data_IF_661314859178
#
_entry.id   IF_661314859178
#
_cell.length_a   1.000
_cell.length_b   1.000
_cell.length_c   1.000
_cell.angle_alpha   90.00
_cell.angle_beta   90.00
_cell.angle_gamma   90.00
#
_symmetry.space_group_name_H-M   'P 1'
#
loop_
_entity.id
_entity.type
_entity.pdbx_description
1 polymer ?
#
# COMPACT_ATOMS: atom_id res chain seq x y z
N UNK A 1 -14.67 -0.72 -20.21
CA UNK A 1 -14.45 0.44 -19.88
C UNK A 1 -13.13 0.50 -19.81
N UNK A 2 -12.17 1.81 -20.41
CA UNK A 2 -10.84 1.84 -20.25
C UNK A 2 -10.64 2.81 -18.95
N UNK A 3 -9.28 2.39 -18.65
CA UNK A 3 -8.93 2.77 -17.36
C UNK A 3 -9.04 4.52 -17.18
N UNK A 4 -8.70 5.37 -17.91
CA UNK A 4 -8.81 6.95 -18.16
C UNK A 4 -10.49 7.31 -17.97
N UNK A 5 -11.49 6.04 -18.84
CA UNK A 5 -12.33 6.71 -18.83
C UNK A 5 -13.17 6.16 -17.29
N UNK A 6 -12.39 5.51 -15.90
CA UNK A 6 -12.64 5.26 -14.91
C UNK A 6 -13.14 6.63 -14.10
N UNK A 7 -14.52 6.81 -13.65
CA UNK A 7 -14.54 7.59 -12.59
C UNK A 7 -13.72 7.66 -11.24
N UNK A 8 -13.40 8.72 -10.97
CA UNK A 8 -12.74 9.02 -9.28
C UNK A 8 -13.29 9.60 -8.62
N UNK A 9 -14.17 9.09 -7.86
CA UNK A 9 -14.18 9.82 -6.45
C UNK A 9 -13.90 9.63 -5.26
N UNK A 10 -13.54 10.63 -4.64
CA UNK A 10 -12.96 10.48 -2.95
C UNK A 10 -13.85 9.86 -1.93
N UNK A 11 -13.33 8.53 -1.30
CA UNK A 11 -13.75 7.94 -0.61
C UNK A 11 -14.60 9.23 0.71
N UNK A 12 -15.11 9.00 1.34
CA UNK A 12 -15.75 9.73 2.62
C UNK A 12 -15.24 8.62 3.79
N UNK A 13 -14.18 8.87 4.04
CA UNK A 13 -13.32 8.27 5.28
C UNK A 13 -13.94 8.24 6.32
N UNK A 14 -14.97 9.47 6.70
CA UNK A 14 -15.34 9.72 8.17
C UNK A 14 -16.78 8.36 7.88
N UNK A 15 -17.90 8.27 7.07
CA UNK A 15 -18.50 7.61 6.73
C UNK A 15 -18.28 6.13 6.81
N UNK A 16 -16.85 5.56 5.87
CA UNK A 16 -16.24 4.23 5.91
C UNK A 16 -15.99 3.75 7.05
N UNK A 17 -15.33 4.61 8.51
CA UNK A 17 -14.87 4.13 9.45
C UNK A 17 -16.45 3.92 10.58
N UNK A 18 -17.26 4.62 10.16
CA UNK A 18 -18.75 3.97 11.17
C UNK A 18 -19.40 2.65 10.50
N UNK A 19 -19.44 2.40 9.14
CA UNK A 19 -19.52 1.66 8.42
C UNK A 19 -18.74 0.27 8.80
N UNK A 20 -17.36 0.58 9.16
CA UNK A 20 -16.53 -0.48 9.47
C UNK A 20 -16.69 -0.57 11.33
N UNK A 21 -17.24 -0.18 11.96
CA UNK A 21 -17.32 0.27 13.57
C UNK A 21 -19.11 -0.45 13.61
N UNK A 22 -20.14 -0.32 12.89
CA UNK A 22 -21.16 -1.52 12.77
C UNK A 22 -20.85 -2.35 12.23
N UNK A 23 -20.28 -2.63 10.88
CA UNK A 23 -19.92 -4.37 10.48
C UNK A 23 -19.52 -4.82 11.73
N UNK A 24 -18.53 -4.26 12.69
CA UNK A 24 -17.85 -4.95 13.89
C UNK A 24 -18.69 -5.49 14.91
N UNK A 25 -19.41 -4.33 14.98
CA UNK A 25 -20.94 -4.59 16.10
C UNK A 25 -21.74 -5.91 15.17
N UNK A 26 -22.03 -5.54 14.51
CA UNK A 26 -22.77 -6.99 13.54
C UNK A 26 -22.09 -8.03 13.64
N UNK A 27 -20.86 -7.83 13.57
CA UNK A 27 -19.98 -9.82 13.39
C UNK A 27 -20.02 -9.98 14.76
N UNK A 28 -19.75 -9.12 15.84
CA UNK A 28 -19.74 -10.20 16.87
C UNK A 28 -21.43 -10.00 17.61
N UNK A 29 -22.37 -9.78 17.10
CA UNK A 29 -23.25 -9.86 17.75
C UNK A 29 -24.55 -11.21 16.38
N UNK A 30 -23.92 -12.05 15.53
CA UNK A 30 -24.19 -12.92 15.03
C UNK A 30 -23.88 -14.19 15.48
N UNK A 31 -24.78 -14.53 15.65
CA UNK A 31 -24.99 -16.09 16.37
C UNK A 31 -24.61 -17.35 14.96
N UNK A 32 -24.31 -17.37 14.29
CA UNK A 32 -24.25 -18.40 13.11
C UNK A 32 -23.04 -17.87 12.31
N UNK A 33 -22.52 -19.04 11.78
CA UNK A 33 -21.24 -18.91 10.81
C UNK A 33 -21.39 -18.17 9.89
N UNK A 34 -22.97 -18.62 9.08
CA UNK A 34 -23.49 -17.99 7.77
C UNK A 34 -23.74 -16.32 8.33
N UNK A 35 -23.95 -15.87 8.90
CA UNK A 35 -24.47 -14.57 9.58
C UNK A 35 -23.39 -13.84 9.30
N UNK A 36 -22.04 -14.32 10.00
CA UNK A 36 -20.75 -13.82 10.10
C UNK A 36 -19.73 -13.37 8.90
N UNK A 37 -19.68 -14.82 7.94
CA UNK A 37 -19.34 -14.62 6.56
C UNK A 37 -20.25 -13.50 5.86
N UNK A 38 -21.59 -13.59 6.02
CA UNK A 38 -22.49 -11.96 5.28
C UNK A 38 -21.62 -10.90 5.37
N UNK A 39 -21.76 -10.95 6.88
CA UNK A 39 -20.92 -9.22 7.12
C UNK A 39 -19.69 -9.12 6.89
N UNK A 40 -18.67 -10.43 6.96
CA UNK A 40 -17.73 -10.49 6.15
C UNK A 40 -17.37 -9.86 4.37
N UNK A 41 -18.51 -10.47 4.02
CA UNK A 41 -18.35 -10.26 2.48
C UNK A 41 -18.68 -8.99 2.61
N UNK A 42 -19.74 -8.17 3.24
CA UNK A 42 -20.35 -6.60 3.07
C UNK A 42 -18.90 -5.78 3.44
N UNK A 43 -18.39 -6.30 4.36
CA UNK A 43 -16.68 -5.50 4.86
C UNK A 43 -15.95 -5.61 3.65
N UNK A 44 -15.69 -6.77 2.73
CA UNK A 44 -14.94 -6.86 1.72
C UNK A 44 -15.60 -5.72 0.57
N UNK A 45 -16.80 -5.70 0.40
CA UNK A 45 -17.70 -5.00 -0.81
C UNK A 45 -17.17 -3.73 -0.64
N UNK A 46 -17.12 -2.63 1.07
CA UNK A 46 -16.92 -1.42 1.24
C UNK A 46 -15.37 -1.85 0.94
N UNK A 47 -14.68 -2.05 1.52
CA UNK A 47 -13.07 -2.09 1.21
C UNK A 47 -12.75 -2.03 -0.15
N UNK A 48 -13.23 -3.40 -1.18
CA UNK A 48 -13.04 -3.11 -2.47
C UNK A 48 -13.34 -1.64 -3.39
N UNK A 49 -14.35 -1.65 -2.71
CA UNK A 49 -14.46 -0.03 -3.17
C UNK A 49 -14.02 1.08 -3.01
N UNK A 50 -13.21 1.27 -1.57
CA UNK A 50 -12.32 2.12 -1.14
C UNK A 50 -11.06 2.11 -1.87
N UNK A 51 -10.57 0.61 -1.97
CA UNK A 51 -9.33 0.35 -2.49
C UNK A 51 -8.95 0.64 -4.03
N UNK A 52 -10.29 0.50 -4.89
CA UNK A 52 -10.78 0.78 -5.96
C UNK A 52 -10.30 2.59 -6.17
N UNK A 53 -11.08 3.39 -5.75
CA UNK A 53 -10.66 4.55 -5.54
C UNK A 53 -9.47 5.18 -5.08
N UNK A 54 -8.60 4.55 -4.35
CA UNK A 54 -7.40 4.56 -3.73
C UNK A 54 -6.67 4.21 -4.89
N UNK A 55 -6.63 3.44 -5.42
CA UNK A 55 -5.70 3.08 -6.98
C UNK A 55 -5.94 3.88 -7.66
N UNK A 56 -6.89 4.31 -8.32
CA UNK A 56 -7.31 5.07 -9.53
C UNK A 56 -6.26 6.31 -9.13
N UNK A 57 -6.44 6.90 -7.64
CA UNK A 57 -5.93 8.19 -7.33
C UNK A 57 -4.12 7.71 -7.67
N UNK A 58 -3.81 6.98 -7.06
CA UNK A 58 -2.30 6.63 -6.98
C UNK A 58 -1.46 6.29 -8.73
N UNK A 59 -2.64 5.60 -9.40
CA UNK A 59 -2.17 5.70 -10.93
C UNK A 59 -2.22 6.90 -11.49
N UNK A 60 -3.34 7.78 -11.29
CA UNK A 60 -3.17 9.13 -12.50
C UNK A 60 -2.34 9.83 -11.55
N UNK A 61 -1.77 10.06 -10.17
CA UNK A 61 -0.44 10.48 -9.62
C UNK A 61 0.82 10.01 -10.12
N UNK A 62 0.87 9.09 -10.60
CA UNK A 62 2.08 8.35 -10.70
C UNK A 62 2.41 8.70 -12.64
N UNK A 63 0.98 9.02 -13.10
CA UNK A 63 0.98 8.81 -14.54
C UNK A 63 1.43 10.53 -14.94
N UNK A 64 1.07 11.58 -13.84
CA UNK A 64 1.34 12.84 -13.99
C UNK A 64 1.30 13.63 -12.98
N UNK A 65 2.79 13.07 -12.55
CA UNK A 65 3.19 13.76 -10.65
C UNK A 65 3.03 15.22 -10.61
N UNK A 66 2.41 16.03 -11.90
CA UNK A 66 2.30 17.53 -11.53
C UNK A 66 0.82 18.09 -11.67
N UNK A 67 -0.09 16.96 -11.73
CA UNK A 67 -1.49 17.15 -11.50
C UNK A 67 -1.53 17.64 -9.72
N UNK A 68 -2.04 18.75 -10.07
CA UNK A 68 -2.12 19.37 -8.31
C UNK A 68 -3.17 18.92 -7.46
N UNK A 69 -4.56 18.26 -8.34
CA UNK A 69 -5.68 17.57 -7.38
C UNK A 69 -5.20 16.20 -7.62
N UNK A 70 -4.56 15.47 -8.16
CA UNK A 70 -4.05 14.07 -8.03
C UNK A 70 -3.13 14.11 -7.28
N UNK A 71 -2.23 15.47 -6.53
CA UNK A 71 -1.25 15.38 -5.57
C UNK A 71 -1.80 14.97 -4.32
N UNK A 72 -3.03 15.89 -4.17
CA UNK A 72 -3.65 16.27 -3.09
C UNK A 72 -4.46 15.25 -2.49
N UNK A 73 -4.93 14.36 -3.57
CA UNK A 73 -5.78 13.62 -3.35
C UNK A 73 -5.12 11.96 -2.40
N UNK A 74 -4.17 12.23 -3.40
CA UNK A 74 -2.68 11.06 -2.68
C UNK A 74 -2.22 11.42 -1.71
N UNK A 75 -1.95 12.28 -0.81
CA UNK A 75 -1.46 13.26 0.40
C UNK A 75 -2.90 12.35 0.98
N UNK A 76 -4.24 12.91 1.10
CA UNK A 76 -5.02 12.51 1.41
C UNK A 76 -5.41 11.52 1.85
N UNK A 77 -5.55 10.30 1.19
CA UNK A 77 -4.85 9.20 0.92
C UNK A 77 -3.69 8.50 1.71
N UNK A 78 -2.72 8.54 1.86
CA UNK A 78 -1.66 8.43 2.44
C UNK A 78 -1.86 8.79 4.45
N UNK A 79 -2.76 10.15 4.55
CA UNK A 79 -3.02 10.18 5.90
C UNK A 79 -4.19 9.01 6.34
N UNK A 80 -5.06 8.92 5.57
CA UNK A 80 -6.39 7.76 5.77
C UNK A 80 -5.79 6.76 6.40
N UNK A 81 -5.12 6.13 5.46
CA UNK A 81 -5.10 4.98 5.27
C UNK A 81 -4.72 4.02 6.18
N UNK A 82 -3.96 4.56 7.36
CA UNK A 82 -3.43 4.17 8.49
C UNK A 82 -4.36 3.94 9.66
N UNK A 83 -5.79 4.99 9.28
CA UNK A 83 -6.83 5.50 10.53
C UNK A 83 -7.64 4.17 10.02
N UNK A 84 -8.16 3.64 8.76
CA UNK A 84 -8.67 3.02 8.20
C UNK A 84 -8.38 1.31 8.25
N UNK A 85 -6.66 1.45 9.17
CA UNK A 85 -6.32 0.22 9.09
C UNK A 85 -6.57 -0.11 10.87
N UNK A 86 -6.56 1.09 11.69
CA UNK A 86 -6.66 1.20 13.01
C UNK A 86 -8.12 0.44 12.75
N UNK A 87 -9.24 0.71 12.13
CA UNK A 87 -10.59 0.65 11.81
C UNK A 87 -10.50 -1.11 11.67
N UNK A 88 -10.08 -1.71 10.78
CA UNK A 88 -10.08 -3.03 10.26
C UNK A 88 -9.51 -4.10 10.95
N UNK A 89 -8.41 -3.20 12.08
CA UNK A 89 -7.83 -4.31 12.93
C UNK A 89 -8.96 -4.84 14.29
N UNK A 90 -9.45 -3.80 14.52
CA UNK A 90 -10.85 -4.15 15.41
C UNK A 90 -11.90 -5.38 14.95
N UNK A 91 -12.16 -5.47 13.33
CA UNK A 91 -12.97 -5.88 12.66
C UNK A 91 -12.52 -7.44 12.33
N UNK A 92 -11.18 -7.75 12.40
CA UNK A 92 -10.22 -8.44 11.81
C UNK A 92 -9.98 -9.11 13.33
N UNK A 93 -9.47 -8.84 14.39
CA UNK A 93 -9.50 -9.09 16.05
C UNK A 93 -11.16 -10.02 16.36
N UNK A 94 -12.41 -9.16 15.75
CA UNK A 94 -13.53 -10.01 16.07
C UNK A 94 -13.34 -10.71 15.71
N UNK A 95 -13.41 -11.32 14.24
CA UNK A 95 -13.28 -12.71 13.65
C UNK A 95 -12.59 -13.65 14.03
N UNK A 96 -11.30 -13.08 14.03
CA UNK A 96 -10.25 -14.14 14.56
C UNK A 96 -10.56 -14.63 15.52
N UNK A 97 -10.89 -14.10 16.72
CA UNK A 97 -11.23 -14.41 18.08
C UNK A 97 -12.76 -14.99 18.16
N UNK A 98 -13.18 -15.30 17.20
CA UNK A 98 -14.79 -15.79 17.22
C UNK A 98 -14.79 -16.91 17.59
N UNK A 99 -15.96 -17.33 18.43
CA UNK A 99 -16.29 -18.77 19.07
C UNK A 99 -16.94 -19.83 17.55
N UNK A 100 -17.24 -19.42 16.56
CA UNK A 100 -17.37 -19.94 15.59
C UNK A 100 -16.24 -20.05 14.53
N UNK A 101 -14.72 -19.35 14.62
CA UNK A 101 -14.09 -19.84 13.50
C UNK A 101 -13.49 -20.95 13.28
N UNK A 102 -13.81 -21.90 13.99
CA UNK A 102 -13.71 -23.31 12.56
C UNK A 102 -14.90 -23.48 12.09
N UNK A 103 -15.69 -22.83 11.97
CA UNK A 103 -16.79 -22.60 10.99
C UNK A 103 -16.71 -22.12 9.64
N UNK A 104 -16.02 -21.13 10.63
CA UNK A 104 -15.81 -19.68 9.32
C UNK A 104 -14.76 -20.52 8.48
N UNK A 105 -13.45 -20.93 8.87
CA UNK A 105 -12.47 -21.12 8.30
C UNK A 105 -12.69 -22.53 7.30
N UNK A 106 -13.82 -23.06 7.43
CA UNK A 106 -14.20 -24.34 6.53
C UNK A 106 -15.05 -23.25 5.19
N UNK A 107 -15.43 -22.28 5.51
CA UNK A 107 -16.34 -21.46 4.66
C UNK A 107 -15.70 -20.39 3.70
N UNK A 108 -14.55 -19.65 4.39
CA UNK A 108 -13.71 -18.68 3.89
C UNK A 108 -12.36 -19.18 3.42
N UNK A 109 -11.74 -20.38 4.60
CA UNK A 109 -10.81 -20.67 3.99
C UNK A 109 -9.12 -19.91 5.34
N UNK A 110 -8.48 -21.31 5.84
CA UNK A 110 -7.52 -21.11 6.98
C UNK A 110 -6.76 -19.87 6.54
N UNK A 111 -6.78 -20.21 5.23
CA UNK A 111 -5.41 -19.11 4.73
C UNK A 111 -5.59 -17.78 5.08
N UNK A 112 -7.15 -17.23 4.88
CA UNK A 112 -7.35 -15.76 5.58
C UNK A 112 -7.52 -15.83 7.18
N UNK A 113 -7.44 -16.87 7.57
CA UNK A 113 -7.33 -16.64 9.46
C UNK A 113 -5.74 -16.48 9.47
N UNK A 114 -4.91 -17.42 8.81
CA UNK A 114 -3.42 -17.01 9.14
C UNK A 114 -2.99 -15.48 8.89
N UNK A 115 -3.62 -15.08 7.39
CA UNK A 115 -3.12 -13.99 7.17
C UNK A 115 -3.46 -12.82 8.27
N UNK A 116 -4.84 -12.79 8.43
CA UNK A 116 -5.46 -12.17 9.69
C UNK A 116 -4.75 -11.96 10.64
N UNK A 117 -4.00 -13.27 11.69
CA UNK A 117 -2.90 -13.10 12.57
C UNK A 117 -1.89 -12.68 12.52
N UNK A 118 -1.37 -12.62 11.08
CA UNK A 118 -0.12 -11.85 10.92
C UNK A 118 -0.63 -10.28 10.21
N UNK A 119 -1.28 -9.59 9.92
CA UNK A 119 -2.01 -8.73 10.28
C UNK A 119 -2.18 -7.60 11.34
N UNK A 120 -2.99 -8.66 12.20
CA UNK A 120 -3.06 -7.99 13.71
C UNK A 120 -1.19 -8.05 14.36
N UNK A 121 -0.59 -8.99 14.15
CA UNK A 121 1.32 -8.76 15.07
C UNK A 121 1.56 -7.80 14.30
N UNK A 122 1.49 -6.78 13.17
CA UNK A 122 2.05 -5.92 12.58
C UNK A 122 1.53 -4.69 12.72
N UNK A 123 0.38 -4.46 13.55
CA UNK A 123 -0.14 -3.12 13.76
C UNK A 123 -0.48 -2.73 14.91
N UNK A 124 0.40 -1.53 15.62
CA UNK A 124 -0.57 -0.82 17.07
C UNK A 124 -0.93 0.39 16.48
N UNK A 125 -2.21 1.42 17.48
CA UNK A 125 -2.37 2.62 17.30
C UNK A 125 -0.63 3.65 17.06
N UNK A 126 -0.02 3.23 18.56
CA UNK A 126 1.13 4.03 18.49
C UNK A 126 2.20 4.22 17.12
N UNK A 127 2.25 2.96 15.86
CA UNK A 127 2.51 3.67 14.90
C UNK A 127 2.05 4.11 13.90
N UNK A 128 0.47 4.67 14.22
CA UNK A 128 -0.32 5.58 13.16
C UNK A 128 1.08 6.38 12.64
N UNK A 129 1.08 6.93 13.24
CA UNK A 129 2.07 8.61 12.84
C UNK A 129 3.38 7.80 11.98
N UNK A 130 4.04 7.05 12.22
CA UNK A 130 5.17 6.32 11.45
C UNK A 130 4.54 6.04 10.22
N UNK A 131 3.41 4.92 10.03
CA UNK A 131 2.81 4.54 9.27
C UNK A 131 2.32 5.97 7.91
N UNK A 132 1.85 7.18 8.71
CA UNK A 132 1.53 7.75 8.16
C UNK A 132 2.98 8.82 7.12
N UNK A 133 3.68 8.99 8.14
CA UNK A 133 5.35 9.64 7.70
C UNK A 133 5.94 8.34 6.54
N UNK A 134 5.31 7.25 6.71
CA UNK A 134 6.34 6.57 5.89
C UNK A 134 5.53 6.41 4.15
N UNK A 135 3.87 6.28 4.73
CA UNK A 135 3.30 6.82 3.14
C UNK A 135 3.75 8.12 2.31
N UNK A 136 4.30 8.93 3.19
CA UNK A 136 4.93 10.14 2.57
C UNK A 136 6.01 10.15 1.35
N UNK A 137 7.08 9.40 2.76
CA UNK A 137 8.27 9.60 2.17
C UNK A 137 8.40 8.57 1.02
N UNK A 138 7.52 7.39 0.66
CA UNK A 138 7.11 6.62 -0.11
C UNK A 138 6.55 7.35 -1.41
N UNK A 139 5.76 8.07 -1.06
CA UNK A 139 5.19 9.23 -2.20
C UNK A 139 6.47 10.38 -2.86
N UNK A 140 6.93 10.61 -1.74
CA UNK A 140 8.17 11.79 -2.13
C UNK A 140 9.07 10.51 -3.21
N UNK A 141 9.61 9.48 -2.82
CA UNK A 141 10.40 8.44 -3.73
C UNK A 141 9.98 8.68 -5.05
N UNK A 142 8.67 7.74 -5.02
CA UNK A 142 7.80 8.09 -6.07
C UNK A 142 7.90 9.14 -7.12
N UNK A 143 7.48 9.92 -6.51
CA UNK A 143 7.23 11.25 -7.37
C UNK A 143 8.72 11.90 -8.03
N UNK A 144 9.56 11.42 -6.89
CA UNK A 144 11.14 11.53 -7.64
C UNK A 144 11.46 10.42 -8.69
N UNK A 145 11.49 9.57 -8.66
CA UNK A 145 10.95 8.72 -9.75
C UNK A 145 10.59 8.90 -11.11
N UNK A 146 9.38 9.34 -10.96
CA UNK A 146 8.56 9.34 -11.92
C UNK A 146 8.76 11.12 -12.93
N UNK A 147 9.46 11.66 -12.03
CA UNK A 147 9.97 13.02 -12.67
C UNK A 147 11.17 13.40 -13.74
N UNK A 148 11.61 12.36 -13.46
CA UNK A 148 12.73 11.82 -14.73
C UNK A 148 12.58 12.32 -15.92
N UNK A 149 13.20 12.82 -16.58
CA UNK A 149 13.35 13.40 -18.05
C UNK A 149 14.77 13.65 -18.42
N UNK A 150 15.40 12.20 -19.12
CA UNK A 150 16.48 11.72 -19.07
C UNK A 150 16.91 11.87 -21.18
N UNK A 151 17.71 13.27 -21.24
CA UNK A 151 18.16 13.23 -22.63
C UNK A 151 18.69 11.95 -23.25
N UNK A 152 17.85 11.61 -24.48
CA UNK A 152 17.93 10.47 -25.15
C UNK A 152 17.93 10.48 -26.16
N UNK A 153 19.02 10.46 -27.58
CA UNK A 153 18.44 10.07 -28.64
C UNK A 153 17.84 11.81 -29.17
N UNK A 154 18.24 13.05 -28.93
CA UNK A 154 17.91 13.98 -29.11
C UNK A 154 16.36 14.53 -28.74
N UNK A 155 15.68 13.33 -27.38
CA UNK A 155 14.31 13.60 -26.90
C UNK A 155 14.78 13.87 -25.34
N UNK A 156 13.54 14.40 -24.44
CA UNK A 156 13.82 13.69 -23.43
C UNK A 156 12.56 12.54 -23.23
N UNK A 157 13.04 12.00 -22.63
CA UNK A 157 12.10 10.63 -21.94
C UNK A 157 12.38 10.20 -20.58
N UNK A 158 11.19 9.98 -20.20
CA UNK A 158 10.69 8.79 -19.03
C UNK A 158 11.38 7.83 -18.93
N UNK A 159 12.36 7.32 -17.66
CA UNK A 159 13.08 5.90 -17.40
C UNK A 159 12.18 4.66 -17.98
N UNK A 160 10.93 4.67 -18.01
CA UNK A 160 10.15 3.55 -18.43
C UNK A 160 10.25 3.93 -20.22
N UNK A 161 10.72 4.64 -20.29
CA UNK A 161 10.63 5.12 -22.36
C UNK A 161 11.89 4.45 -22.92
N UNK A 162 13.34 4.42 -21.80
CA UNK A 162 13.86 3.89 -22.19
C UNK A 162 13.93 2.62 -22.07
N UNK A 163 13.05 1.67 -21.56
CA UNK A 163 12.98 0.17 -21.70
C UNK A 163 13.39 -0.38 -22.68
N UNK A 164 12.95 0.04 -23.92
CA UNK A 164 12.94 -0.63 -25.66
C UNK A 164 14.23 -0.45 -26.08
N UNK A 165 15.07 1.02 -25.32
CA UNK A 165 16.38 1.01 -26.08
C UNK A 165 17.34 -0.09 -24.79
N UNK A 166 16.62 -0.17 -23.64
CA UNK A 166 18.16 -1.16 -22.72
C UNK A 166 17.74 -2.42 -23.14
N UNK A 167 16.70 -2.86 -23.96
CA UNK A 167 16.70 -4.14 -24.78
C UNK A 167 17.23 -4.49 -25.98
N UNK A 168 17.45 -3.15 -26.78
CA UNK A 168 17.70 -3.32 -28.00
C UNK A 168 18.79 -4.31 -28.51
N UNK A 169 19.21 -4.78 -29.65
CA UNK A 169 20.19 -5.73 -29.81
C UNK A 169 21.35 -4.88 -30.34
N UNK A 170 21.84 -3.85 -30.37
CA UNK A 170 22.95 -3.24 -30.62
C UNK A 170 23.02 -2.76 -29.21
N UNK A 171 24.15 -3.16 -29.08
CA UNK A 171 24.82 -3.28 -27.54
C UNK A 171 25.28 -1.50 -27.06
N UNK A 172 25.45 -0.66 -28.30
CA UNK A 172 25.71 0.48 -28.17
C UNK A 172 24.67 1.14 -27.83
N UNK A 173 23.82 0.97 -28.46
CA UNK A 173 22.34 1.72 -27.77
C UNK A 173 21.70 1.17 -26.63
N UNK A 174 22.01 -0.07 -26.55
CA UNK A 174 21.76 -0.44 -24.92
C UNK A 174 22.79 0.30 -23.26
N UNK A 175 23.48 0.38 -24.02
CA UNK A 175 24.79 0.69 -22.87
C UNK A 175 24.85 2.31 -22.97
N UNK A 176 24.32 2.95 -23.77
CA UNK A 176 23.77 4.54 -23.99
C UNK A 176 22.71 4.57 -23.27
N UNK A 177 21.73 4.06 -23.42
CA UNK A 177 20.74 3.90 -22.75
C UNK A 177 20.50 3.64 -21.15
N UNK A 178 21.27 2.50 -20.82
CA UNK A 178 21.69 2.58 -19.50
C UNK A 178 22.79 3.96 -18.60
N UNK A 179 23.33 4.04 -19.08
CA UNK A 179 23.75 5.29 -19.14
C UNK A 179 23.28 6.56 -18.67
N UNK A 180 22.45 6.96 -19.49
CA UNK A 180 21.43 7.75 -19.36
C UNK A 180 20.56 7.88 -18.38
N UNK A 181 19.83 6.90 -18.12
CA UNK A 181 19.53 6.25 -17.44
C UNK A 181 20.03 6.49 -15.91
N UNK A 182 21.59 6.32 -15.54
CA UNK A 182 22.43 5.96 -14.43
C UNK A 182 22.57 7.44 -14.61
N UNK A 183 22.82 8.41 -15.04
CA UNK A 183 23.24 9.57 -14.98
C UNK A 183 21.86 10.74 -14.34
N UNK A 184 20.67 10.03 -14.92
CA UNK A 184 19.81 10.93 -13.60
C UNK A 184 20.12 10.50 -12.44
N UNK A 185 20.18 8.99 -11.75
CA UNK A 185 20.02 8.66 -10.49
C UNK A 185 21.70 9.29 -9.94
N UNK A 186 22.33 9.49 -10.12
CA UNK A 186 23.58 10.08 -9.90
C UNK A 186 23.55 11.49 -9.70
N UNK A 187 22.72 12.16 -10.53
CA UNK A 187 22.54 13.35 -10.37
C UNK A 187 21.51 14.11 -9.09
N UNK A 188 20.52 13.05 -8.89
CA UNK A 188 19.22 12.75 -7.83
C UNK A 188 20.17 12.04 -6.80
N UNK A 189 21.48 11.20 -6.36
CA UNK A 189 21.76 10.51 -5.88
C UNK A 189 21.37 11.01 -4.17
N UNK A 190 21.84 12.47 -3.62
CA UNK A 190 21.81 12.77 -2.63
C UNK A 190 20.03 12.54 -1.91
N UNK A 191 19.38 12.84 -2.99
CA UNK A 191 18.36 13.06 -2.69
C UNK A 191 17.08 11.70 -2.13
N UNK A 192 17.46 10.73 -3.21
CA UNK A 192 17.22 9.29 -3.00
C UNK A 192 18.04 8.30 -1.80
N UNK A 193 19.35 8.72 -1.41
CA UNK A 193 20.14 8.12 -0.28
C UNK A 193 19.13 8.82 0.83
N UNK A 194 18.96 10.05 1.12
CA UNK A 194 18.31 10.89 1.99
C UNK A 194 16.76 10.17 2.16
N UNK A 195 15.95 9.67 1.19
CA UNK A 195 14.54 9.03 1.28
C UNK A 195 14.95 7.85 1.48
N UNK A 196 15.74 7.11 1.26
CA UNK A 196 16.38 5.96 1.18
C UNK A 196 16.53 5.28 2.90
N UNK A 197 17.25 6.38 3.67
CA UNK A 197 17.48 6.54 4.67
C UNK A 197 16.79 6.76 5.73
N UNK A 198 15.95 7.83 5.65
CA UNK A 198 14.41 8.25 6.45
C UNK A 198 13.31 6.96 6.60
N UNK A 199 13.29 6.44 5.10
CA UNK A 199 12.13 4.99 5.10
C UNK A 199 12.89 4.04 6.14
N UNK A 200 14.14 3.24 6.22
CA UNK A 200 15.01 3.04 6.94
C UNK A 200 14.65 2.90 8.87
N UNK A 201 15.17 4.21 8.73
CA UNK A 201 14.62 4.88 10.15
C UNK A 201 13.54 4.59 10.47
N UNK A 202 12.82 5.26 9.82
CA UNK A 202 11.14 5.28 10.01
C UNK A 202 10.47 3.74 10.09
N UNK A 203 10.64 2.95 8.96
CA UNK A 203 10.53 1.18 9.06
C UNK A 203 10.95 0.33 10.73
N UNK A 204 12.36 1.01 10.43
CA UNK A 204 13.08 0.68 12.09
C UNK A 204 12.71 1.06 13.12
N UNK A 205 12.10 1.95 13.63
CA UNK A 205 10.94 3.03 14.82
C UNK A 205 9.71 1.58 14.70
N UNK A 206 9.24 1.61 13.54
CA UNK A 206 7.85 1.09 13.67
C UNK A 206 8.11 -0.49 14.01
N UNK A 207 9.16 -1.13 13.50
CA UNK A 207 9.37 -2.58 14.47
C UNK A 207 9.77 -2.84 15.55
N UNK A 208 10.37 -1.47 16.23
CA UNK A 208 10.88 -1.95 17.39
C UNK A 208 9.63 -1.21 18.27
N UNK A 209 8.51 -0.30 18.18
CA UNK A 209 7.38 0.09 18.38
C UNK A 209 6.54 -1.17 18.97
N UNK A 210 6.66 -2.02 17.64
CA UNK A 210 5.62 -3.37 17.92
C UNK A 210 6.37 -4.92 18.38
N UNK A 211 7.99 -4.21 19.40
CA UNK A 211 8.62 -5.40 19.64
C UNK A 211 9.47 -6.13 18.88
N UNK A 212 9.82 -5.93 17.68
CA UNK A 212 10.69 -6.51 16.93
C UNK A 212 12.14 -6.00 16.87
N UNK A 213 12.73 -6.94 16.62
CA UNK A 213 13.77 -6.68 17.06
C UNK A 213 14.38 -5.78 15.84
N UNK A 214 13.98 -6.13 14.65
CA UNK A 214 14.36 -5.27 13.21
C UNK A 214 13.05 -5.12 12.08
N UNK A 215 13.43 -4.19 11.08
CA UNK A 215 12.09 -4.36 9.86
C UNK A 215 12.09 -5.59 9.52
N UNK A 216 13.13 -6.81 9.05
CA UNK A 216 12.93 -7.61 8.29
C UNK A 216 11.62 -8.83 9.04
N UNK A 217 11.47 -8.90 10.09
CA UNK A 217 10.31 -9.77 10.77
C UNK A 217 9.28 -9.38 10.61
N UNK A 218 9.07 -7.93 10.64
CA UNK A 218 7.71 -6.83 10.82
C UNK A 218 7.46 -7.29 8.83
N UNK A 219 8.21 -6.89 8.27
CA UNK A 219 8.49 -6.65 6.64
C UNK A 219 8.00 -8.02 6.03
N UNK A 220 8.32 -9.12 6.76
CA UNK A 220 7.39 -10.50 6.32
C UNK A 220 6.15 -10.75 6.64
N UNK A 221 5.52 -10.07 7.85
CA UNK A 221 4.30 -10.13 8.13
C UNK A 221 3.68 -9.57 7.12
N UNK A 222 3.94 -8.14 7.27
CA UNK A 222 3.60 -7.17 6.51
C UNK A 222 2.88 -8.07 4.62
N UNK A 223 4.14 -8.19 4.48
CA UNK A 223 3.83 -9.12 3.19
C UNK A 223 3.30 -10.64 3.49
N UNK A 224 2.47 -10.54 4.32
CA UNK A 224 2.03 -12.70 4.55
C UNK A 224 2.71 -13.42 4.17
N UNK A 225 3.84 -13.51 4.41
CA UNK A 225 4.83 -14.47 4.21
C UNK A 225 4.90 -15.84 5.18
N UNK A 226 3.80 -16.45 5.12
CA UNK A 226 3.20 -17.33 6.21
C UNK A 226 3.81 -18.84 6.13
N UNK A 227 4.46 -19.22 4.90
CA UNK A 227 5.07 -20.44 4.75
C UNK A 227 6.69 -20.28 4.53
N UNK A 228 7.35 -19.74 4.90
CA UNK A 228 8.91 -19.96 5.12
C UNK A 228 9.28 -18.14 5.97
N UNK A 229 10.32 -18.90 6.55
CA UNK A 229 10.97 -17.57 7.76
C UNK A 229 12.01 -16.64 6.76
N UNK A 230 12.32 -15.13 7.12
CA UNK A 230 12.91 -14.78 7.12
C UNK A 230 14.89 -14.73 6.78
#
# INVERSE_FOLDING_TARGET
MKFPDMPYKRPDYSQVYRDLEALTARLKAAQTAPEQVAVYKEQEQLLSHVSTQATICSIRNTVDTRDAFYEAEQAYHDEQAPLLEEKLQAFHKALVESPLRPELEKELGSLLFLNLEMELKSFSPEIIPLMQEENRLTTEYQKLYASARVPFMGKEMTIAQLGPYKESTDRATRRAALEAEGGFFDENRARFDELYDKLVQNRTQQAKALGFETFVELGALRRQRNCYTP
#
